data_IF_119639970202
#
_entry.id   IF_119639970202
#
_cell.length_a   1.000
_cell.length_b   1.000
_cell.length_c   1.000
_cell.angle_alpha   90.00
_cell.angle_beta   90.00
_cell.angle_gamma   90.00
#
_symmetry.space_group_name_H-M   'P 1'
#
loop_
_entity.id
_entity.type
_entity.pdbx_description
1 polymer ?
#
# COMPACT_ATOMS: atom_id res chain seq x y z
N UNK A 1 -8.84 12.57 15.92
CA UNK A 1 -8.74 12.08 14.45
C UNK A 1 -7.82 10.70 14.54
N UNK A 2 -8.35 9.54 13.67
CA UNK A 2 -7.84 8.31 13.87
C UNK A 2 -6.37 8.73 12.81
N UNK A 3 -5.23 7.70 13.46
CA UNK A 3 -3.90 8.49 12.82
C UNK A 3 -4.06 7.73 11.34
N UNK A 4 -3.93 8.64 10.30
CA UNK A 4 -4.11 7.76 8.67
C UNK A 4 -2.64 7.15 8.07
N UNK A 5 -3.09 5.73 6.99
CA UNK A 5 -2.42 4.60 7.45
C UNK A 5 -1.73 4.76 5.88
N UNK A 6 -0.99 3.82 5.62
CA UNK A 6 -0.24 3.88 4.11
C UNK A 6 0.10 2.77 3.44
N UNK A 7 -0.37 1.89 3.58
CA UNK A 7 -0.23 0.55 2.74
C UNK A 7 1.30 0.88 1.60
N UNK A 8 2.22 0.53 1.69
CA UNK A 8 3.07 0.64 0.78
C UNK A 8 3.83 -0.75 0.56
N UNK A 9 3.67 -1.43 -0.83
CA UNK A 9 3.91 -2.62 -1.34
C UNK A 9 4.56 -2.56 -2.83
N UNK A 10 5.98 -1.89 -3.37
CA UNK A 10 6.55 -1.92 -4.42
C UNK A 10 7.54 -2.65 -4.73
N UNK A 11 7.82 -3.18 -5.86
CA UNK A 11 8.88 -3.87 -6.32
C UNK A 11 9.76 -3.09 -7.04
N UNK A 12 9.69 -1.80 -7.32
CA UNK A 12 11.06 -1.07 -7.23
C UNK A 12 10.18 -0.37 -6.65
N UNK A 13 12.11 0.14 -5.59
CA UNK A 13 11.89 1.00 -4.31
C UNK A 13 12.65 2.17 -4.69
N UNK A 14 12.81 2.79 -5.71
CA UNK A 14 13.41 4.00 -5.91
C UNK A 14 12.27 5.03 -5.25
N UNK A 15 13.04 5.92 -4.19
CA UNK A 15 12.11 6.57 -3.05
C UNK A 15 11.57 6.27 -2.12
N UNK A 16 10.68 5.02 -2.29
CA UNK A 16 10.30 4.66 -1.16
C UNK A 16 10.74 4.70 0.56
N UNK A 17 12.06 4.63 0.38
CA UNK A 17 12.11 5.08 1.78
C UNK A 17 12.30 6.84 2.05
N UNK A 18 12.28 7.63 1.44
CA UNK A 18 12.23 8.69 1.21
C UNK A 18 10.34 9.27 1.94
N UNK A 19 9.62 8.30 0.94
CA UNK A 19 8.28 8.60 0.88
C UNK A 19 7.76 8.27 2.35
N UNK A 20 8.49 7.22 2.72
CA UNK A 20 8.12 6.33 3.64
C UNK A 20 8.58 7.68 5.22
N UNK A 21 9.84 8.10 5.51
CA UNK A 21 10.04 8.48 6.15
C UNK A 21 9.16 10.04 6.36
N UNK A 22 8.96 10.74 5.09
CA UNK A 22 7.72 11.60 4.86
C UNK A 22 6.55 11.77 5.63
N UNK A 23 6.15 10.42 5.08
CA UNK A 23 4.52 10.30 5.81
C UNK A 23 5.50 9.78 7.55
N UNK A 24 6.11 9.04 7.87
CA UNK A 24 6.01 8.94 9.46
C UNK A 24 6.26 10.29 10.03
N UNK A 25 6.93 11.00 9.71
CA UNK A 25 7.06 12.71 10.20
C UNK A 25 5.95 13.26 10.33
N UNK A 26 4.87 13.07 9.72
CA UNK A 26 3.25 13.63 9.42
C UNK A 26 2.65 13.22 10.14
N UNK A 27 3.13 11.75 11.06
CA UNK A 27 2.39 10.74 11.86
C UNK A 27 1.33 9.59 11.20
N UNK A 28 1.75 9.44 10.22
CA UNK A 28 1.25 8.28 9.50
C UNK A 28 1.79 7.24 9.73
N UNK A 29 0.96 5.71 10.22
CA UNK A 29 1.46 4.20 10.35
C UNK A 29 1.47 3.84 8.92
N UNK A 30 2.98 3.22 8.90
CA UNK A 30 2.94 2.68 8.23
C UNK A 30 3.02 0.94 7.88
N UNK A 31 2.14 0.59 7.06
CA UNK A 31 1.55 -0.43 6.57
C UNK A 31 2.41 -1.24 5.81
N UNK A 32 3.69 -2.60 5.58
CA UNK A 32 3.91 -2.82 4.49
C UNK A 32 4.22 -4.36 4.73
N UNK A 33 4.64 -5.09 3.79
CA UNK A 33 5.20 -6.40 3.94
C UNK A 33 6.48 -6.62 3.01
N UNK A 34 7.14 -7.49 3.30
CA UNK A 34 7.93 -8.41 2.02
C UNK A 34 9.15 -7.41 1.94
N UNK A 35 9.70 -7.48 0.98
CA UNK A 35 10.78 -6.54 0.71
C UNK A 35 10.80 -5.48 1.25
N UNK A 36 9.62 -4.64 1.13
CA UNK A 36 9.21 -3.14 1.21
C UNK A 36 9.52 -2.94 2.49
N UNK A 37 8.82 -4.10 3.55
CA UNK A 37 8.67 -3.49 4.98
C UNK A 37 10.27 -3.85 5.31
N UNK A 38 11.56 -4.51 4.70
CA UNK A 38 12.77 -4.43 5.27
C UNK A 38 13.13 -3.54 4.55
N UNK A 39 13.03 -2.39 3.54
CA UNK A 39 13.81 -1.53 2.98
C UNK A 39 13.52 -0.22 4.14
N UNK A 40 11.94 0.01 4.58
CA UNK A 40 11.69 0.71 5.13
C UNK A 40 12.23 0.90 6.59
N UNK A 41 12.04 -0.51 7.20
CA UNK A 41 12.84 -0.94 8.47
C UNK A 41 14.52 -0.52 8.31
N UNK A 42 15.02 -1.08 7.28
CA UNK A 42 16.48 -0.44 6.65
C UNK A 42 17.17 0.94 7.05
N UNK A 43 16.07 1.48 6.47
CA UNK A 43 16.44 2.56 6.73
C UNK A 43 15.45 3.68 8.08
N UNK A 44 15.37 2.75 9.08
CA UNK A 44 15.49 3.22 10.48
C UNK A 44 13.39 3.30 10.70
N UNK A 45 12.60 3.27 9.94
CA UNK A 45 11.71 3.49 10.34
C UNK A 45 10.60 2.55 11.12
N UNK A 46 9.61 2.80 11.56
CA UNK A 46 8.53 1.92 12.34
C UNK A 46 7.93 1.05 11.30
N UNK A 47 7.68 0.25 10.92
CA UNK A 47 6.52 -0.31 10.16
C UNK A 47 5.78 -1.59 10.55
N UNK A 48 4.51 -1.67 10.64
CA UNK A 48 3.26 -2.32 11.15
C UNK A 48 3.35 -3.46 9.74
N UNK A 49 3.62 -4.54 10.07
CA UNK A 49 3.68 -6.00 9.07
C UNK A 49 2.38 -6.15 8.90
N UNK A 50 1.71 -6.46 7.75
CA UNK A 50 0.68 -6.63 7.11
C UNK A 50 -0.03 -8.12 7.74
N UNK A 51 0.74 -8.68 8.33
CA UNK A 51 0.44 -10.34 9.06
C UNK A 51 -0.32 -9.62 10.52
N UNK A 52 0.42 -8.44 11.30
CA UNK A 52 0.55 -7.93 12.39
C UNK A 52 -1.07 -7.14 12.38
N UNK A 53 -1.20 -6.47 11.39
CA UNK A 53 -2.10 -5.54 11.38
C UNK A 53 -3.91 -6.28 10.64
N UNK A 54 -3.80 -7.48 10.24
CA UNK A 54 -5.07 -8.37 9.35
C UNK A 54 -5.09 -9.60 10.74
N UNK A 55 -3.87 -10.06 11.57
CA UNK A 55 -3.85 -11.11 13.08
C UNK A 55 -3.79 -12.50 12.14
N UNK A 56 -3.63 -12.28 10.52
CA UNK A 56 -3.04 -13.71 9.77
C UNK A 56 -2.01 -13.79 8.80
N UNK A 57 -1.29 -14.67 9.48
CA UNK A 57 0.28 -15.04 8.95
C UNK A 57 -0.07 -14.73 6.92
N UNK A 58 1.13 -14.39 6.61
CA UNK A 58 1.72 -14.86 5.43
C UNK A 58 1.52 -16.48 5.32
N UNK A 59 1.07 -16.54 4.51
CA UNK A 59 1.00 -17.76 3.80
C UNK A 59 1.03 -18.71 2.24
N UNK A 60 1.74 -19.62 1.81
CA UNK A 60 2.57 -20.17 0.66
C UNK A 60 3.57 -19.36 0.27
N UNK A 61 4.61 -19.09 0.88
CA UNK A 61 5.67 -18.47 0.46
C UNK A 61 5.69 -16.90 -0.06
N UNK A 62 3.80 -15.89 0.71
CA UNK A 62 4.03 -15.30 0.23
C UNK A 62 3.16 -14.30 -0.85
N UNK A 63 2.75 -15.61 -1.48
CA UNK A 63 1.39 -15.80 -2.30
C UNK A 63 0.00 -15.21 -2.22
N UNK A 64 -0.52 -15.64 -0.54
CA UNK A 64 -1.20 -14.52 -0.13
C UNK A 64 -1.12 -14.47 1.29
N UNK A 65 -0.98 -12.94 1.26
CA UNK A 65 -0.38 -11.85 2.29
C UNK A 65 -1.45 -10.68 2.40
N UNK A 66 -1.94 -10.13 1.33
CA UNK A 66 -3.10 -8.81 1.47
C UNK A 66 -4.09 -8.89 0.73
N UNK A 67 -4.59 -10.04 0.14
CA UNK A 67 -5.55 -10.08 -0.04
C UNK A 67 -6.45 -10.88 1.35
N UNK A 68 -6.53 -9.88 1.99
CA UNK A 68 -7.66 -10.20 2.94
C UNK A 68 -8.72 -9.20 3.71
N UNK A 69 -9.69 -9.52 4.00
CA UNK A 69 -10.58 -8.34 4.32
C UNK A 69 -10.24 -7.16 5.46
N UNK A 70 -9.03 -7.07 6.12
CA UNK A 70 -8.88 -6.03 6.92
C UNK A 70 -8.13 -5.29 5.82
N UNK A 71 -7.33 -5.83 5.03
CA UNK A 71 -6.53 -5.07 3.90
C UNK A 71 -7.69 -3.81 3.02
N UNK A 72 -8.62 -5.37 2.59
CA UNK A 72 -9.69 -4.33 1.22
C UNK A 72 -10.84 -3.63 1.85
N UNK A 73 -10.92 -4.19 3.07
CA UNK A 73 -12.08 -3.36 4.14
C UNK A 73 -11.68 -2.04 4.37
N UNK A 74 -10.29 -2.01 4.84
CA UNK A 74 -10.14 -0.53 5.18
C UNK A 74 -9.55 0.27 4.03
N UNK A 75 -9.58 -0.15 2.36
CA UNK A 75 -9.53 0.33 1.72
C UNK A 75 -10.66 0.94 1.04
N UNK A 76 -11.76 -0.03 0.83
CA UNK A 76 -12.36 0.01 0.39
C UNK A 76 -14.02 0.91 1.37
N UNK A 77 -14.08 0.96 2.40
CA UNK A 77 -14.64 1.06 3.30
C UNK A 77 -15.48 3.08 3.19
N UNK A 78 -16.71 2.95 2.93
CA UNK A 78 -17.11 4.20 2.86
C UNK A 78 -16.99 4.96 3.77
N UNK A 79 -16.29 6.31 3.92
CA UNK A 79 -16.30 7.24 5.08
C UNK A 79 -17.49 7.81 5.06
N UNK A 80 -18.31 8.47 4.35
CA UNK A 80 -19.45 8.86 4.49
C UNK A 80 -20.91 8.14 4.80
N UNK A 81 -20.15 6.84 5.04
CA UNK A 81 -21.53 5.88 5.46
C UNK A 81 -21.07 5.32 6.82
N UNK A 82 -22.38 5.72 8.23
CA UNK A 82 -21.68 5.36 9.33
C UNK A 82 -21.99 4.11 9.53
N UNK A 83 -22.79 3.26 8.95
CA UNK A 83 -23.12 1.69 9.43
C UNK A 83 -21.99 1.17 8.61
N UNK A 84 -21.17 1.06 7.70
CA UNK A 84 -19.59 0.98 7.17
C UNK A 84 -18.75 0.89 7.91
N UNK A 85 -18.19 2.41 8.39
CA UNK A 85 -17.44 2.83 9.44
C UNK A 85 -17.76 1.64 10.46
N UNK A 86 -19.35 1.47 11.27
CA UNK A 86 -19.39 0.74 12.39
C UNK A 86 -19.03 -0.30 12.47
N UNK A 87 -19.55 -0.77 10.81
CA UNK A 87 -19.02 -2.70 10.61
C UNK A 87 -17.78 -2.89 10.61
N UNK A 88 -16.80 -1.22 10.25
CA UNK A 88 -15.12 -1.59 9.97
C UNK A 88 -14.86 -1.57 11.17
N UNK A 89 -15.06 -1.03 12.19
CA UNK A 89 -14.89 -0.77 13.66
C UNK A 89 -15.42 -2.41 14.48
N UNK A 90 -16.36 -2.92 14.24
CA UNK A 90 -17.01 -4.19 15.15
C UNK A 90 -15.52 -4.75 14.54
N UNK A 91 -15.42 -5.57 12.90
CA UNK A 91 -14.53 -6.48 12.85
C UNK A 91 -12.93 -5.77 12.93
N UNK A 92 -12.41 -4.67 13.95
CA UNK A 92 -11.20 -4.33 14.64
C UNK A 92 -10.59 -3.90 13.34
N UNK A 93 -10.97 -3.58 12.24
CA UNK A 93 -10.20 -3.00 10.91
C UNK A 93 -9.99 -1.20 11.10
N UNK A 94 -9.02 -0.65 10.52
CA UNK A 94 -8.81 0.51 10.47
C UNK A 94 -8.67 0.74 8.90
N UNK A 95 -8.62 1.96 8.57
CA UNK A 95 -8.71 2.56 7.28
C UNK A 95 -7.75 2.52 7.05
N UNK A 96 -7.25 2.52 5.70
CA UNK A 96 -6.05 2.71 4.51
C UNK A 96 -6.57 3.72 3.91
N UNK A 97 -5.57 5.24 4.11
CA UNK A 97 -5.79 6.41 3.46
C UNK A 97 -5.03 6.57 2.25
N UNK A 98 -3.84 6.15 2.25
CA UNK A 98 -3.02 6.01 1.35
C UNK A 98 -2.33 4.60 0.77
N UNK A 99 -2.22 4.17 -0.77
CA UNK A 99 -2.15 2.63 -1.23
C UNK A 99 -0.63 3.11 -2.04
N UNK A 100 0.18 3.09 -1.52
CA UNK A 100 1.35 3.07 -2.93
C UNK A 100 1.92 1.41 -3.29
N UNK A 101 1.77 1.23 -4.74
CA UNK A 101 1.95 -0.49 -5.15
C UNK A 101 2.59 0.35 -6.28
N UNK A 102 3.66 -0.34 -6.90
CA UNK A 102 3.87 -0.63 -8.36
C UNK A 102 4.51 -2.51 -8.39
N UNK A 103 4.06 -2.91 -9.80
CA UNK A 103 3.56 -4.48 -9.93
C UNK A 103 5.49 -4.52 -9.94
N UNK A 104 4.56 -6.14 -10.05
CA UNK A 104 6.27 -6.84 -10.59
C UNK A 104 6.53 -6.69 -11.92
N UNK A 105 7.67 -6.39 -12.29
CA UNK A 105 7.92 -6.02 -13.74
C UNK A 105 8.06 -7.75 -15.06
N UNK A 106 6.40 -8.25 -15.32
CA UNK A 106 6.35 -9.63 -15.67
C UNK A 106 7.07 -9.14 -17.15
N UNK A 107 6.82 -7.73 -18.01
CA UNK A 107 7.33 -7.92 -19.47
C UNK A 107 8.53 -7.88 -19.79
N UNK A 108 9.01 -7.19 -18.68
CA UNK A 108 11.12 -7.20 -18.59
C UNK A 108 11.04 -7.84 -18.20
N UNK A 109 10.79 -8.99 -17.52
CA UNK A 109 11.03 -10.40 -17.21
C UNK A 109 11.00 -11.36 -18.45
N UNK A 110 9.92 -11.28 -19.19
CA UNK A 110 9.45 -12.27 -20.04
C UNK A 110 10.34 -11.44 -21.56
N UNK A 111 11.30 -10.44 -21.58
CA UNK A 111 11.92 -9.62 -22.16
C UNK A 111 13.40 -10.33 -21.94
N UNK A 112 13.53 -10.92 -21.21
CA UNK A 112 15.22 -10.96 -20.99
C UNK A 112 15.83 -12.19 -21.59
N UNK A 113 17.30 -11.43 -22.12
CA UNK A 113 17.75 -12.28 -22.82
C UNK A 113 19.33 -13.01 -21.78
N UNK A 114 19.67 -14.45 -21.39
CA UNK A 114 18.80 -15.35 -21.98
C UNK A 114 17.34 -15.51 -21.59
N UNK A 115 16.33 -16.56 -22.05
CA UNK A 115 15.16 -16.25 -21.41
C UNK A 115 14.77 -16.94 -19.99
N UNK A 116 13.75 -16.23 -19.82
CA UNK A 116 13.32 -16.60 -18.24
C UNK A 116 12.44 -17.76 -18.56
N UNK A 117 12.37 -18.83 -17.71
CA UNK A 117 11.48 -19.69 -17.47
C UNK A 117 10.40 -19.47 -17.46
N UNK A 118 9.37 -20.82 -18.07
CA UNK A 118 7.44 -20.60 -17.51
C UNK A 118 7.51 -20.25 -16.00
N UNK A 119 8.18 -21.02 -15.10
CA UNK A 119 8.73 -21.24 -13.61
C UNK A 119 8.89 -19.47 -13.11
N UNK A 120 9.48 -19.34 -13.34
CA UNK A 120 9.90 -17.70 -13.29
C UNK A 120 8.92 -16.64 -13.98
N UNK A 121 8.34 -17.00 -14.95
CA UNK A 121 7.47 -15.40 -15.25
C UNK A 121 6.03 -16.23 -14.78
N UNK A 122 5.52 -17.54 -14.07
CA UNK A 122 4.26 -17.77 -13.11
C UNK A 122 4.37 -16.87 -11.61
N UNK A 123 6.00 -16.97 -11.41
CA UNK A 123 6.17 -15.96 -10.27
C UNK A 123 6.43 -14.15 -10.35
N UNK A 124 6.10 -14.27 -11.75
CA UNK A 124 6.17 -12.78 -11.85
C UNK A 124 4.65 -12.02 -12.35
N UNK A 125 3.75 -13.06 -12.32
CA UNK A 125 2.51 -12.71 -11.75
C UNK A 125 1.76 -12.18 -10.56
N UNK A 126 1.68 -10.56 -10.71
CA UNK A 126 1.27 -9.95 -9.24
C UNK A 126 -0.18 -10.37 -9.47
N UNK A 127 -0.85 -10.76 -8.04
CA UNK A 127 -2.00 -11.06 -7.33
C UNK A 127 -2.38 -10.23 -6.55
N UNK A 128 -1.45 -9.40 -5.44
CA UNK A 128 -1.64 -8.61 -4.72
C UNK A 128 -1.70 -7.21 -4.90
N UNK A 129 -0.85 -6.95 -5.72
CA UNK A 129 -0.79 -5.31 -6.30
C UNK A 129 -1.70 -4.93 -6.75
N UNK A 130 -1.91 -5.60 -7.95
CA UNK A 130 -3.12 -5.25 -9.05
C UNK A 130 -4.75 -5.19 -8.12
N UNK A 131 -4.72 -5.50 -7.36
CA UNK A 131 -6.12 -5.92 -6.32
C UNK A 131 -6.00 -4.89 -5.23
N UNK A 132 -4.88 -4.35 -4.64
CA UNK A 132 -4.51 -3.30 -3.82
C UNK A 132 -5.22 -2.08 -4.53
N UNK A 133 -4.24 -1.73 -5.88
CA UNK A 133 -4.11 -0.52 -6.29
C UNK A 133 -5.60 -0.47 -7.51
N UNK A 134 -6.66 -1.96 -7.80
CA UNK A 134 -7.64 -1.39 -8.08
C UNK A 134 -9.05 -1.34 -6.63
N UNK A 135 -8.94 -1.42 -5.65
CA UNK A 135 -9.57 -1.48 -4.59
C UNK A 135 -9.06 0.56 -4.21
N UNK A 136 -8.25 0.48 -4.09
CA UNK A 136 -7.74 2.10 -4.10
C UNK A 136 -8.48 3.11 -5.03
N UNK A 137 -8.25 2.41 -6.51
CA UNK A 137 -8.72 3.49 -7.20
C UNK A 137 -10.53 3.20 -7.55
N UNK A 138 -10.96 2.84 -6.72
CA UNK A 138 -12.55 2.55 -6.53
C UNK A 138 -12.80 3.29 -5.74
N UNK A 139 -12.30 3.56 -4.72
CA UNK A 139 -12.15 4.66 -3.62
C UNK A 139 -11.51 5.96 -3.36
N UNK A 140 -11.19 6.51 -4.52
CA UNK A 140 -10.05 7.11 -4.88
C UNK A 140 -10.31 8.74 -4.14
N UNK A 141 -11.56 8.76 -4.03
CA UNK A 141 -12.33 10.13 -3.24
C UNK A 141 -11.97 10.10 -1.76
N UNK A 142 -11.60 8.89 -1.10
CA UNK A 142 -11.03 8.60 0.33
C UNK A 142 -9.59 8.06 0.26
N UNK A 143 -8.97 7.72 -0.96
CA UNK A 143 -7.47 7.08 -0.79
C UNK A 143 -6.52 7.26 -1.89
N UNK A 144 -5.56 7.92 -1.59
CA UNK A 144 -4.75 8.41 -2.37
C UNK A 144 -3.76 6.90 -2.78
N UNK A 145 -3.65 6.95 -3.75
CA UNK A 145 -3.04 5.91 -4.87
C UNK A 145 -1.98 6.13 -5.74
N UNK A 146 -1.17 5.74 -5.52
CA UNK A 146 0.17 5.65 -5.89
C UNK A 146 0.89 4.65 -6.93
N UNK A 147 1.15 4.94 -7.76
CA UNK A 147 1.49 3.84 -8.63
C UNK A 147 2.95 3.88 -9.29
N UNK A 148 3.89 4.78 -9.15
CA UNK A 148 4.99 5.02 -9.96
C UNK A 148 5.75 6.10 -9.09
N UNK A 149 6.76 6.04 -8.40
CA UNK A 149 7.83 6.97 -7.96
C UNK A 149 7.59 8.42 -8.45
N UNK A 150 7.21 8.63 -9.55
CA UNK A 150 7.46 10.23 -9.73
C UNK A 150 5.95 10.90 -8.92
N UNK A 151 5.63 10.19 -8.84
CA UNK A 151 4.19 10.81 -7.88
C UNK A 151 4.50 11.26 -6.47
N UNK A 152 4.97 10.87 -6.14
CA UNK A 152 5.46 10.30 -4.86
C UNK A 152 6.15 12.32 -4.43
N UNK A 153 6.55 13.00 -4.83
CA UNK A 153 6.90 14.77 -4.63
C UNK A 153 5.68 15.20 -4.74
N UNK A 154 4.70 15.35 -5.54
CA UNK A 154 3.80 16.35 -5.95
C UNK A 154 2.51 15.72 -4.65
N UNK A 155 2.62 14.44 -4.39
CA UNK A 155 1.57 14.07 -2.81
C UNK A 155 2.10 14.07 -1.55
N UNK A 156 3.58 14.14 -1.50
CA UNK A 156 4.32 14.78 -0.20
C UNK A 156 3.92 16.63 0.05
N UNK A 157 4.26 17.06 -1.47
CA UNK A 157 3.91 18.49 -1.32
C UNK A 157 2.38 18.82 -1.00
N UNK A 158 1.30 17.90 -1.23
CA UNK A 158 0.19 18.34 -0.73
C UNK A 158 0.23 17.85 0.19
N UNK A 159 0.48 17.06 1.10
CA UNK A 159 0.33 16.20 2.16
C UNK A 159 1.05 17.30 3.31
N UNK A 160 1.93 17.84 2.83
CA UNK A 160 2.80 19.29 3.54
C UNK A 160 1.67 20.61 3.82
N UNK A 161 1.24 20.36 2.80
CA UNK A 161 0.41 22.02 2.83
C UNK A 161 -1.09 21.39 3.62
N UNK A 162 -1.22 20.20 3.50
CA UNK A 162 -2.05 19.55 4.96
C UNK A 162 -2.34 19.35 6.00
N UNK A 163 -0.74 19.72 6.80
CA UNK A 163 -0.46 19.39 7.54
C UNK A 163 -0.49 17.83 7.86
N UNK A 164 -0.65 16.76 7.12
CA UNK A 164 -0.43 15.43 6.57
C UNK A 164 -1.72 14.86 6.78
N UNK A 165 -3.27 15.61 6.53
CA UNK A 165 -4.54 15.55 6.40
C UNK A 165 -4.87 15.21 5.20
N UNK A 166 -4.54 13.43 5.01
CA UNK A 166 -5.11 12.90 3.26
C UNK A 166 -6.47 13.82 2.53
N UNK A 167 -7.23 14.41 3.21
CA UNK A 167 -8.59 14.69 2.59
C UNK A 167 -8.41 16.14 2.18
N UNK A 168 -6.56 16.71 2.05
CA UNK A 168 -6.10 17.86 1.49
C UNK A 168 -5.23 17.21 0.41
N UNK A 169 -5.33 16.18 -0.30
CA UNK A 169 -4.65 16.22 -1.69
C UNK A 169 -5.68 15.96 -2.36
N UNK A 170 -5.43 16.27 -3.58
CA UNK A 170 -6.51 16.45 -4.88
C UNK A 170 -6.52 14.76 -5.46
N UNK A 171 -7.64 13.94 -5.36
CA UNK A 171 -7.42 12.64 -6.15
C UNK A 171 -8.27 12.94 -7.41
N UNK A 172 -8.06 13.86 -8.16
CA UNK A 172 -7.96 13.91 -9.49
C UNK A 172 -7.20 13.82 -10.67
#
# INVERSE_FOLDING_TARGET
MTQPRALLSVWEKSGIEDLGRALSEMGWELLSTGGTARALRGAGLEVTDVSEATGHPEVFDGRVKTLHPAVHGGILVRRDREDDMATLAELGYGTIDLVCVNLYPFEATAARDPPASDAELIEMIDIGGPTMVRSAAKNHSDVIVLTHPEQYLGVLDSLSESNGDPSGVDHT
#
